data_IF_088508046969
#
_entry.id   IF_088508046969
#
_cell.length_a   1.000
_cell.length_b   1.000
_cell.length_c   1.000
_cell.angle_alpha   90.00
_cell.angle_beta   90.00
_cell.angle_gamma   90.00
#
_symmetry.space_group_name_H-M   'P 1'
#
loop_
_entity.id
_entity.type
_entity.pdbx_description
1 polymer ?
#
# COMPACT_ATOMS: atom_id res chain seq x y z
N UNK A 1 -12.47 1.57 11.45
CA UNK A 1 -12.82 1.97 10.34
C UNK A 1 -11.58 1.84 9.23
N UNK A 2 -12.14 0.53 8.36
CA UNK A 2 -10.75 -0.45 7.55
C UNK A 2 -9.41 -0.41 7.67
N UNK A 3 -8.81 -0.39 9.11
CA UNK A 3 -7.22 -0.32 8.90
C UNK A 3 -6.73 -1.79 8.92
N UNK A 4 -7.91 -2.79 9.12
CA UNK A 4 -7.46 -4.11 9.12
C UNK A 4 -8.21 -4.58 8.12
N UNK A 5 -8.38 -4.19 6.79
CA UNK A 5 -8.80 -4.73 5.63
C UNK A 5 -7.61 -3.85 4.62
N UNK A 6 -7.51 -2.60 4.77
CA UNK A 6 -5.67 -2.25 4.34
C UNK A 6 -4.59 -3.58 4.63
N UNK A 7 -4.62 -3.80 5.63
CA UNK A 7 -3.70 -4.51 6.42
C UNK A 7 -3.38 -6.02 5.51
N UNK A 8 -5.01 -6.29 5.60
CA UNK A 8 -5.31 -8.28 4.55
C UNK A 8 -4.63 -7.75 3.33
N UNK A 9 -5.35 -6.56 2.26
CA UNK A 9 -5.03 -5.83 1.13
C UNK A 9 -3.28 -5.89 1.01
N UNK A 10 -2.44 -5.39 1.80
CA UNK A 10 -0.94 -5.63 2.19
C UNK A 10 -0.73 -6.80 1.99
N UNK A 11 -0.76 -7.71 2.81
CA UNK A 11 -0.99 -8.96 2.58
C UNK A 11 -0.34 -9.60 1.26
N UNK A 12 -2.03 -9.92 0.96
CA UNK A 12 -1.99 -9.70 -0.37
C UNK A 12 -0.72 -9.83 -1.45
N UNK A 13 -0.99 -8.22 -1.07
CA UNK A 13 0.46 -7.82 -2.43
C UNK A 13 1.55 -8.41 -2.09
N UNK A 14 1.69 -8.95 -0.97
CA UNK A 14 3.37 -10.08 -0.87
C UNK A 14 3.18 -11.41 -1.51
N UNK A 15 1.70 -11.43 -1.21
CA UNK A 15 1.30 -13.25 -1.89
C UNK A 15 1.19 -13.48 -3.54
N UNK A 16 0.49 -12.41 -3.73
CA UNK A 16 -0.31 -12.21 -5.15
C UNK A 16 0.89 -11.31 -5.81
N UNK A 17 1.67 -11.61 -6.74
CA UNK A 17 2.78 -11.03 -7.52
C UNK A 17 1.36 -10.49 -8.93
N UNK A 18 0.77 -10.56 -9.22
CA UNK A 18 -0.36 -9.77 -10.06
C UNK A 18 -1.03 -8.24 -9.54
N UNK A 19 -1.23 -8.97 -8.27
CA UNK A 19 -1.60 -7.69 -7.43
C UNK A 19 -1.14 -6.78 -7.28
N UNK A 20 0.43 -7.00 -6.61
CA UNK A 20 1.32 -6.42 -6.73
C UNK A 20 2.23 -5.48 -8.10
N UNK A 21 1.90 -6.31 -8.68
CA UNK A 21 1.97 -5.33 -10.46
C UNK A 21 1.56 -4.25 -10.64
N UNK A 22 -0.47 -5.02 -9.92
CA UNK A 22 -1.32 -3.76 -10.50
C UNK A 22 -1.18 -2.65 -9.39
N UNK A 23 -0.66 -2.45 -8.26
CA UNK A 23 -0.49 -1.60 -7.21
C UNK A 23 0.60 -1.02 -7.74
N UNK A 24 1.92 -1.26 -8.28
CA UNK A 24 3.21 -1.00 -8.65
C UNK A 24 2.91 0.24 -9.76
N UNK A 25 1.46 -0.10 -10.92
CA UNK A 25 1.45 -0.06 -11.81
C UNK A 25 0.11 1.33 -11.72
N UNK A 26 -0.36 1.41 -10.40
CA UNK A 26 -1.47 2.50 -9.88
C UNK A 26 -0.55 3.84 -9.36
N UNK A 27 -1.27 4.65 -10.64
CA UNK A 27 -0.40 5.93 -10.81
C UNK A 27 -1.22 7.29 -9.67
N UNK A 28 -2.65 6.53 -9.24
CA UNK A 28 -3.25 7.48 -8.05
C UNK A 28 -3.62 6.33 -7.09
N UNK A 29 -3.62 7.00 -5.60
CA UNK A 29 -3.96 6.48 -4.51
C UNK A 29 -5.27 5.09 -4.89
N UNK A 30 -6.41 6.42 -5.00
CA UNK A 30 -7.77 6.07 -5.72
C UNK A 30 -7.86 4.66 -6.44
N UNK A 31 -6.88 4.45 -7.28
CA UNK A 31 -6.69 2.81 -8.44
C UNK A 31 -6.35 2.03 -7.22
N UNK A 32 -5.65 2.10 -6.18
CA UNK A 32 -5.09 1.03 -5.33
C UNK A 32 -6.78 1.14 -4.23
N UNK A 33 -7.45 2.15 -3.80
CA UNK A 33 -8.37 1.61 -2.85
C UNK A 33 -9.34 0.51 -3.92
N UNK A 34 -10.04 1.38 -5.72
CA UNK A 34 -10.49 0.19 -6.04
C UNK A 34 -9.86 -0.39 -6.76
N UNK A 35 -8.64 -1.00 -6.64
CA UNK A 35 -8.68 -2.53 -6.70
C UNK A 35 -8.68 -3.67 -5.44
N UNK A 36 -8.70 -3.02 -4.22
CA UNK A 36 -8.77 -3.33 -3.17
C UNK A 36 -9.67 -3.59 -2.56
N UNK A 37 -10.96 -3.21 -3.11
CA UNK A 37 -12.56 -2.96 -3.32
C UNK A 37 -12.85 -4.12 -4.33
N UNK A 38 -11.93 -4.28 -5.27
CA UNK A 38 -12.64 -5.62 -6.44
C UNK A 38 -11.92 -6.50 -5.82
N UNK A 39 -10.72 -6.89 -4.88
CA UNK A 39 -10.57 -7.98 -4.17
C UNK A 39 -11.32 -8.34 -2.57
N UNK A 40 -12.12 -7.61 -2.57
CA UNK A 40 -12.70 -7.71 -1.34
C UNK A 40 -12.79 -6.99 -0.12
N UNK A 41 -11.36 -5.94 -0.01
CA UNK A 41 -11.17 -5.65 0.72
C UNK A 41 -11.10 -3.70 0.76
N UNK A 42 -12.68 -3.17 1.45
CA UNK A 42 -12.64 -2.13 1.51
C UNK A 42 -12.57 -0.91 2.82
N UNK A 43 -11.48 -0.18 1.95
CA UNK A 43 -10.67 0.96 2.57
C UNK A 43 -10.94 2.24 1.83
N UNK A 44 -10.90 3.49 2.83
CA UNK A 44 -10.40 5.04 2.60
C UNK A 44 -9.49 5.14 1.62
N UNK A 45 -9.02 6.27 1.19
CA UNK A 45 -8.14 6.61 0.36
C UNK A 45 -7.62 7.39 2.18
N UNK A 46 -7.93 8.03 2.82
CA UNK A 46 -7.75 8.54 4.08
C UNK A 46 -7.14 7.61 4.66
N UNK A 47 -7.74 6.69 5.21
CA UNK A 47 -7.16 5.65 5.63
C UNK A 47 -5.87 4.98 5.33
N UNK A 48 -5.56 5.05 4.34
CA UNK A 48 -4.61 4.26 3.49
C UNK A 48 -3.52 5.50 3.64
N UNK A 49 -3.67 7.05 3.72
CA UNK A 49 -2.78 7.68 3.40
C UNK A 49 -2.45 7.85 5.07
N UNK A 50 -3.19 7.78 6.15
CA UNK A 50 -3.15 7.70 7.80
C UNK A 50 -1.68 6.38 7.22
N UNK A 51 -2.15 5.59 7.44
CA UNK A 51 -1.37 3.70 7.40
C UNK A 51 0.10 3.94 7.20
N UNK A 52 -0.31 4.86 5.82
CA UNK A 52 1.46 5.02 4.81
C UNK A 52 2.16 6.15 5.66
N UNK A 53 1.56 7.07 6.46
CA UNK A 53 2.47 8.42 7.55
C UNK A 53 2.77 7.76 8.58
N UNK A 54 2.12 6.61 8.99
CA UNK A 54 2.17 6.26 10.16
C UNK A 54 3.60 4.98 10.06
N UNK A 55 3.76 4.35 9.25
CA UNK A 55 4.50 3.35 8.72
C UNK A 55 6.37 4.50 7.84
N UNK A 56 5.17 5.63 7.70
CA UNK A 56 6.44 6.08 7.14
C UNK A 56 7.98 6.94 8.40
N UNK A 57 7.04 6.96 9.46
CA UNK A 57 7.19 7.63 10.52
C UNK A 57 8.20 6.45 11.04
N UNK A 58 8.15 5.38 11.12
CA UNK A 58 9.04 4.34 11.45
C UNK A 58 10.40 3.65 10.68
N UNK A 59 9.96 4.22 9.38
CA UNK A 59 11.56 3.95 8.33
C UNK A 59 12.18 5.42 8.65
N UNK A 60 13.71 4.82 9.13
CA UNK A 60 14.81 5.46 8.79
C UNK A 60 14.91 6.25 7.81
N UNK A 61 15.44 7.99 7.94
CA UNK A 61 15.24 8.65 7.00
C UNK A 61 16.36 8.57 5.34
N UNK A 62 17.11 7.00 5.37
CA UNK A 62 17.83 6.82 4.21
C UNK A 62 16.98 6.14 3.11
N UNK A 63 15.77 5.58 3.72
CA UNK A 63 15.12 4.84 2.56
C UNK A 63 13.84 5.83 2.06
N UNK A 64 13.53 7.10 2.91
CA UNK A 64 12.32 7.63 1.89
C UNK A 64 12.35 8.25 0.68
N UNK A 65 13.74 8.40 -0.28
CA UNK A 65 14.19 8.84 -1.03
C UNK A 65 14.01 7.79 -2.56
N UNK A 66 13.36 6.61 -2.43
CA UNK A 66 13.14 5.78 -3.47
C UNK A 66 12.01 5.18 -4.12
N UNK A 67 10.80 6.24 -3.30
CA UNK A 67 9.65 5.70 -3.86
C UNK A 67 9.23 7.03 -5.12
N UNK A 68 9.26 6.54 -6.30
CA UNK A 68 8.89 7.13 -7.60
C UNK A 68 7.55 7.29 -7.83
N UNK A 69 6.13 6.25 -7.14
CA UNK A 69 5.12 6.74 -7.11
C UNK A 69 4.11 5.92 -5.74
N UNK A 70 3.03 6.21 -5.44
CA UNK A 70 1.93 5.83 -4.37
C UNK A 70 2.15 4.42 -4.47
N UNK A 71 2.05 3.38 -5.72
CA UNK A 71 1.86 2.02 -5.91
C UNK A 71 3.46 1.61 -4.99
N UNK A 72 4.59 2.18 -4.99
CA UNK A 72 5.96 1.55 -4.68
C UNK A 72 6.17 2.16 -2.68
N UNK A 73 5.40 3.42 -2.40
CA UNK A 73 5.23 3.63 -1.54
C UNK A 73 4.47 2.52 -0.08
N UNK A 74 3.60 2.11 -0.58
CA UNK A 74 2.51 0.65 -0.11
C UNK A 74 3.39 -0.02 -0.61
N UNK A 75 4.30 -0.35 -1.21
CA UNK A 75 5.31 -1.19 -1.06
C UNK A 75 6.88 -1.87 -0.37
N UNK A 76 7.04 -0.19 -0.02
CA UNK A 76 8.25 0.18 0.85
C UNK A 76 7.21 -0.15 2.40
N UNK A 77 6.11 0.65 2.34
CA UNK A 77 5.67 0.37 3.60
C UNK A 77 4.94 -0.99 4.08
N UNK A 78 4.52 -1.57 3.04
CA UNK A 78 4.31 -3.02 3.53
C UNK A 78 4.76 -4.53 2.92
N UNK A 79 5.78 -3.69 1.97
CA UNK A 79 6.68 -4.92 1.69
C UNK A 79 7.39 -5.41 2.59
N UNK A 80 7.60 -6.92 2.62
CA UNK A 80 8.45 -7.30 3.74
C UNK A 80 9.80 -6.52 3.20
N UNK A 81 10.62 -6.26 4.27
CA UNK A 81 11.98 -6.02 4.32
C UNK A 81 12.64 -7.54 4.88
N UNK A 82 13.39 -8.12 4.17
CA UNK A 82 14.36 -9.47 4.37
C UNK A 82 14.90 -9.16 5.87
#
# INVERSE_FOLDING_TARGET
MSESALAFFATLTQTDSQVREQVRQASTPMHVVNLAKEKGHVFTQATMMKMQAEKLKDLHDDHINSASSWGEALLICFGEHS
#
